data_IF_938326520415
#
_entry.id   IF_938326520415
#
_cell.length_a   1.000
_cell.length_b   1.000
_cell.length_c   1.000
_cell.angle_alpha   90.00
_cell.angle_beta   90.00
_cell.angle_gamma   90.00
#
_symmetry.space_group_name_H-M   'P 1'
#
loop_
_entity.id
_entity.type
_entity.pdbx_description
1 polymer ?
#
# COMPACT_ATOMS: atom_id res chain seq x y z
N UNK A 1 0.04 -12.17 -7.61
CA UNK A 1 -0.31 -10.78 -6.40
C UNK A 1 0.25 -9.97 -6.26
N UNK A 2 0.19 -8.80 -6.91
CA UNK A 2 1.22 -7.41 -6.82
C UNK A 2 0.47 -7.15 -5.50
N UNK A 3 1.18 -6.47 -5.00
CA UNK A 3 0.63 -5.39 -3.25
C UNK A 3 0.90 -3.94 -3.90
N UNK A 4 0.01 -3.06 -3.42
CA UNK A 4 0.15 -1.90 -3.58
C UNK A 4 -0.32 -1.14 -2.39
N UNK A 5 0.77 -0.36 -2.11
CA UNK A 5 0.78 0.67 -0.75
C UNK A 5 0.70 1.97 -1.36
N UNK A 6 -0.76 2.80 -0.79
CA UNK A 6 -1.55 3.95 -0.54
C UNK A 6 -0.55 5.35 -0.55
N UNK A 7 0.39 5.58 -0.22
CA UNK A 7 1.45 6.34 0.35
C UNK A 7 2.41 7.46 -0.64
N UNK A 8 2.81 6.49 -1.29
CA UNK A 8 4.12 7.32 -1.92
C UNK A 8 3.72 7.66 -3.45
N UNK A 9 3.45 8.66 -3.70
CA UNK A 9 3.13 9.46 -4.93
C UNK A 9 4.56 8.78 -6.22
N UNK A 10 3.44 7.91 -6.57
CA UNK A 10 3.69 8.13 -8.17
C UNK A 10 2.30 9.27 -8.95
N UNK A 11 2.69 9.99 -9.86
CA UNK A 11 1.47 10.26 -10.77
C UNK A 11 0.68 9.31 -11.16
N UNK A 12 -0.63 9.99 -11.07
CA UNK A 12 -1.55 8.62 -11.80
C UNK A 12 -1.53 8.08 -12.73
N UNK A 13 -1.05 8.67 -13.76
CA UNK A 13 -1.12 8.43 -15.23
C UNK A 13 0.50 7.33 -15.17
N UNK A 14 1.18 7.35 -14.44
CA UNK A 14 2.70 6.51 -14.67
C UNK A 14 2.08 5.19 -14.18
N UNK A 15 1.12 5.40 -13.31
CA UNK A 15 1.52 3.95 -12.46
C UNK A 15 0.24 2.55 -13.15
N UNK A 16 -0.65 3.61 -13.93
CA UNK A 16 -1.81 3.00 -14.73
C UNK A 16 -1.04 2.12 -15.95
N UNK A 17 -0.22 3.11 -16.58
CA UNK A 17 0.34 2.43 -18.25
C UNK A 17 1.84 1.29 -17.27
N UNK A 18 1.83 1.40 -16.06
CA UNK A 18 2.67 -0.09 -15.84
C UNK A 18 2.00 -1.10 -15.29
N UNK A 19 0.77 -0.71 -14.83
CA UNK A 19 -0.02 -1.89 -14.39
C UNK A 19 -0.34 -2.66 -15.48
N UNK A 20 -0.80 -2.02 -16.40
CA UNK A 20 -1.62 -2.34 -17.46
C UNK A 20 -0.72 -3.49 -18.24
N UNK A 21 1.02 -2.83 -18.29
CA UNK A 21 1.33 -3.46 -19.00
C UNK A 21 1.96 -5.29 -18.49
N UNK A 22 1.95 -5.15 -17.55
CA UNK A 22 2.03 -6.05 -16.47
C UNK A 22 0.95 -7.15 -16.37
N UNK A 23 -0.83 -6.69 -16.78
CA UNK A 23 -1.49 -7.40 -17.13
C UNK A 23 -2.10 -7.95 -18.33
N UNK A 24 -1.66 -7.21 -19.73
CA UNK A 24 -1.37 -7.71 -20.75
C UNK A 24 -0.50 -8.95 -20.93
N UNK A 25 0.82 -8.77 -20.03
CA UNK A 25 1.91 -9.51 -20.32
C UNK A 25 1.39 -10.85 -19.70
N UNK A 26 0.55 -10.83 -18.61
CA UNK A 26 -0.25 -11.97 -18.02
C UNK A 26 -1.51 -12.78 -18.67
N UNK A 27 -1.70 -12.30 -19.85
CA UNK A 27 -2.48 -12.58 -20.09
C UNK A 27 -2.28 -12.91 -21.83
N UNK A 28 -1.29 -12.58 -22.04
CA UNK A 28 -0.02 -13.08 -23.28
C UNK A 28 0.28 -14.30 -23.23
N UNK A 29 0.19 -14.82 -21.71
CA UNK A 29 0.60 -16.29 -20.95
C UNK A 29 -0.46 -17.24 -20.75
N UNK A 30 -2.03 -16.77 -21.22
CA UNK A 30 -2.98 -17.71 -20.84
C UNK A 30 -3.30 -17.39 -18.94
N UNK A 31 -2.84 -16.49 -18.46
CA UNK A 31 -2.68 -16.44 -16.83
C UNK A 31 -4.17 -15.87 -16.94
N UNK A 32 -4.52 -15.85 -15.53
CA UNK A 32 -5.42 -14.69 -14.42
C UNK A 32 -4.16 -13.85 -13.95
N UNK A 33 -4.83 -12.44 -13.30
CA UNK A 33 -4.37 -11.85 -12.34
C UNK A 33 -4.82 -11.33 -11.44
N UNK A 34 -4.61 -11.41 -10.42
CA UNK A 34 -5.21 -10.59 -9.16
C UNK A 34 -4.17 -9.84 -8.27
N UNK A 35 -4.41 -8.74 -8.37
CA UNK A 35 -4.38 -7.53 -7.36
C UNK A 35 -4.39 -7.18 -6.07
N UNK A 36 -3.43 -7.36 -4.94
CA UNK A 36 -3.83 -6.88 -3.62
C UNK A 36 -3.52 -5.92 -3.34
N UNK A 37 -4.57 -5.02 -2.73
CA UNK A 37 -4.73 -3.41 -2.26
C UNK A 37 -4.50 -3.36 -0.48
N UNK A 38 -3.35 -2.93 -0.06
CA UNK A 38 -3.16 -2.79 1.18
C UNK A 38 -2.93 -1.43 1.71
N UNK A 39 -3.01 -1.49 2.68
CA UNK A 39 -2.16 -0.13 3.96
C UNK A 39 -1.96 -0.39 5.21
N UNK A 40 -0.43 -0.15 5.34
CA UNK A 40 0.55 -0.90 6.37
C UNK A 40 0.26 -0.68 7.58
N UNK A 41 -0.81 1.20 7.94
CA UNK A 41 -0.62 1.55 8.88
C UNK A 41 0.41 1.43 10.17
N UNK A 42 0.42 1.29 11.13
CA UNK A 42 1.58 1.19 12.33
C UNK A 42 2.86 0.69 11.65
N UNK A 43 2.53 -0.21 10.65
CA UNK A 43 3.94 -1.18 10.24
C UNK A 43 4.53 -0.10 8.98
N UNK A 44 4.54 0.69 8.54
CA UNK A 44 4.76 1.64 7.28
C UNK A 44 6.14 2.42 7.68
N UNK A 45 6.39 2.76 6.48
CA UNK A 45 7.94 3.25 7.03
C UNK A 45 9.09 2.47 6.83
N UNK A 46 9.12 1.42 6.36
CA UNK A 46 10.23 0.47 7.02
C UNK A 46 10.71 0.07 5.77
N UNK A 47 12.56 0.25 5.78
CA UNK A 47 13.27 -0.19 4.57
C UNK A 47 12.50 -1.65 4.18
N UNK A 48 13.39 -2.04 3.08
CA UNK A 48 13.03 -3.88 2.52
C UNK A 48 13.71 -4.64 3.37
N UNK A 49 12.29 -5.57 3.60
CA UNK A 49 13.29 -6.96 4.37
C UNK A 49 14.85 -7.21 3.42
N UNK A 50 15.14 -7.26 2.49
CA UNK A 50 16.34 -7.56 2.31
C UNK A 50 18.17 -6.50 2.56
N UNK A 51 16.79 -5.79 3.32
CA UNK A 51 18.37 -4.74 3.84
C UNK A 51 17.99 -4.94 5.45
N UNK A 52 17.10 -4.67 5.53
CA UNK A 52 16.76 -5.04 7.31
C UNK A 52 15.65 -5.33 7.17
N UNK A 53 15.40 -6.38 8.34
CA UNK A 53 14.11 -6.37 8.80
C UNK A 53 13.27 -5.35 9.82
N UNK A 54 12.26 -4.54 9.69
CA UNK A 54 11.72 -3.86 10.49
C UNK A 54 12.40 -2.58 10.49
N UNK A 55 13.61 -2.18 9.98
CA UNK A 55 14.01 -1.04 10.62
C UNK A 55 13.50 0.14 10.03
N UNK A 56 13.33 1.28 10.50
CA UNK A 56 12.20 2.42 9.85
C UNK A 56 13.59 3.64 8.98
N UNK A 57 12.67 3.32 7.83
CA UNK A 57 13.11 4.42 6.96
C UNK A 57 13.31 5.60 7.17
N UNK A 58 14.65 6.23 7.22
CA UNK A 58 14.73 7.56 7.62
C UNK A 58 14.53 8.35 6.44
N UNK A 59 13.97 9.92 6.14
CA UNK A 59 13.67 10.90 5.44
C UNK A 59 15.12 10.64 4.30
N UNK A 60 15.98 10.51 5.05
CA UNK A 60 17.23 10.25 3.92
C UNK A 60 17.09 9.07 2.96
N UNK A 61 16.84 8.07 2.99
CA UNK A 61 16.59 7.25 2.38
C UNK A 61 15.01 6.85 1.74
N UNK A 62 14.36 8.22 2.02
CA UNK A 62 13.30 8.06 1.11
C UNK A 62 11.93 7.87 1.98
N UNK A 63 12.38 7.38 3.04
CA UNK A 63 10.74 7.22 3.92
C UNK A 63 9.90 8.11 4.68
N UNK A 64 8.75 7.92 5.25
CA UNK A 64 8.42 8.86 6.00
C UNK A 64 7.73 8.70 7.43
N UNK A 65 9.05 8.20 8.34
CA UNK A 65 8.31 8.03 9.85
C UNK A 65 7.64 8.70 9.96
N UNK A 66 7.53 9.96 10.08
CA UNK A 66 6.51 10.77 11.19
C UNK A 66 5.17 11.14 10.39
N UNK A 67 4.78 10.21 9.52
CA UNK A 67 3.71 10.33 8.59
C UNK A 67 3.18 9.34 8.11
N UNK A 68 3.24 8.47 9.85
CA UNK A 68 2.75 6.74 9.78
C UNK A 68 1.61 7.16 10.53
N UNK A 69 0.19 7.04 10.34
CA UNK A 69 -1.02 7.05 10.85
C UNK A 69 -1.45 5.55 10.97
N UNK A 70 -1.94 5.40 12.24
CA UNK A 70 -3.03 4.47 12.83
C UNK A 70 -4.46 4.66 13.74
N UNK A 71 -5.19 3.80 14.02
CA UNK A 71 -6.43 3.77 14.44
C UNK A 71 -5.84 4.21 16.73
N UNK A 72 -4.49 4.12 16.84
CA UNK A 72 -4.41 4.73 18.13
C UNK A 72 -2.34 4.84 17.44
N UNK A 73 -2.05 5.79 18.75
CA UNK A 73 -0.63 6.33 18.94
C UNK A 73 0.08 4.53 19.57
N UNK A 74 -0.20 3.37 19.53
CA UNK A 74 0.51 2.53 19.90
C UNK A 74 1.56 1.62 18.40
N UNK A 75 2.38 1.83 19.28
CA UNK A 75 3.68 0.84 18.27
C UNK A 75 3.07 -0.22 18.17
N UNK A 76 3.91 -0.57 16.70
CA UNK A 76 4.11 -2.14 16.32
C UNK A 76 4.82 -2.95 17.22
N UNK A 77 5.68 -2.42 17.94
CA UNK A 77 7.21 -2.42 18.34
C UNK A 77 7.89 -1.75 17.92
N UNK A 78 9.02 -1.83 18.97
CA UNK A 78 10.03 0.01 19.30
C UNK A 78 10.80 -0.36 18.28
N UNK A 79 10.36 -1.23 16.58
CA UNK A 79 11.42 -1.07 15.76
C UNK A 79 10.44 -0.66 14.78
N UNK A 80 9.27 -0.07 14.92
CA UNK A 80 8.78 0.76 14.00
C UNK A 80 8.16 2.07 14.70
N UNK A 81 8.01 3.34 13.41
CA UNK A 81 7.51 4.45 13.80
C UNK A 81 6.52 4.27 14.67
N UNK A 82 6.58 5.69 15.63
CA UNK A 82 5.88 6.26 15.98
C UNK A 82 4.29 6.65 15.10
N UNK A 83 2.44 6.01 15.20
CA UNK A 83 2.12 6.42 14.74
C UNK A 83 1.31 7.41 14.86
N UNK A 84 0.67 8.56 14.48
CA UNK A 84 -0.24 9.55 14.70
C UNK A 84 -1.78 8.47 14.43
N UNK A 85 -2.48 9.20 15.44
CA UNK A 85 -3.96 8.29 15.71
C UNK A 85 -4.95 9.46 14.53
N UNK A 86 -5.53 8.55 13.71
CA UNK A 86 -6.22 8.61 12.56
C UNK A 86 -7.45 9.36 13.26
N UNK A 87 -7.88 10.75 12.32
CA UNK A 87 -9.40 11.47 12.76
C UNK A 87 -9.86 10.95 11.67
N UNK A 88 -11.25 10.96 12.46
CA UNK A 88 -12.63 10.56 11.11
C UNK A 88 -12.46 11.22 10.13
N UNK A 89 -12.32 12.35 9.59
CA UNK A 89 -11.44 12.84 8.64
C UNK A 89 -10.37 12.22 7.55
N UNK A 90 -9.80 11.52 8.48
CA UNK A 90 -8.63 10.91 7.58
C UNK A 90 -9.03 9.03 7.10
N UNK A 91 -10.01 9.06 8.23
CA UNK A 91 -10.90 7.69 7.90
C UNK A 91 -11.83 7.52 6.35
N UNK A 92 -12.44 8.73 6.25
CA UNK A 92 -13.15 9.18 5.35
C UNK A 92 -12.15 9.22 3.85
N UNK A 93 -11.33 10.05 4.28
CA UNK A 93 -10.43 9.86 2.47
C UNK A 93 -9.49 8.53 2.65
N UNK A 94 -9.14 7.76 3.43
CA UNK A 94 -8.99 6.54 3.64
C UNK A 94 -10.01 5.27 2.51
N UNK A 95 -11.06 5.55 3.02
CA UNK A 95 -11.90 4.74 2.41
C UNK A 95 -12.17 5.36 1.22
N UNK A 96 -12.41 6.71 0.83
CA UNK A 96 -12.30 7.30 -1.05
C UNK A 96 -11.13 7.00 -1.75
N UNK A 97 -10.10 6.68 -1.09
CA UNK A 97 -8.36 6.35 -1.40
C UNK A 97 -8.58 4.72 -1.88
N UNK A 98 -8.86 4.14 -1.15
CA UNK A 98 -8.84 2.58 -0.97
C UNK A 98 -9.96 2.42 -2.56
N UNK A 99 -11.17 2.83 -2.47
CA UNK A 99 -12.04 2.66 -3.60
C UNK A 99 -11.86 3.39 -4.50
N UNK A 100 -10.80 4.43 -5.01
CA UNK A 100 -10.27 4.90 -6.02
C UNK A 100 -8.79 3.49 -6.70
N UNK A 101 -8.26 3.13 -5.74
CA UNK A 101 -7.21 2.40 -6.45
C UNK A 101 -7.91 0.86 -6.78
N UNK A 102 -9.41 0.99 -6.45
CA UNK A 102 -10.01 -0.37 -6.89
C UNK A 102 -10.48 -0.24 -8.46
N UNK A 103 -11.26 1.21 -8.34
CA UNK A 103 -11.39 1.23 -9.52
C UNK A 103 -10.64 1.29 -10.40
N UNK A 104 -9.57 1.73 -10.17
CA UNK A 104 -8.16 1.96 -11.24
C UNK A 104 -7.50 0.21 -11.21
N UNK A 105 -7.80 -0.57 -10.46
CA UNK A 105 -7.30 -1.90 -10.57
C UNK A 105 -8.58 -2.48 -11.85
N UNK A 106 -9.29 -2.52 -11.80
CA UNK A 106 -10.71 -2.74 -12.69
C UNK A 106 -10.38 -2.25 -13.89
N UNK A 107 -9.89 -0.87 -13.89
CA UNK A 107 -9.50 0.09 -15.15
C UNK A 107 -8.21 -0.66 -15.79
N UNK A 108 -7.19 -0.88 -15.08
CA UNK A 108 -6.28 -2.10 -15.55
C UNK A 108 -6.39 -3.51 -16.06
N UNK A 109 -7.43 -3.70 -16.10
CA UNK A 109 -7.68 -5.43 -16.68
C UNK A 109 -7.43 -6.65 -15.38
N UNK A 110 -7.29 -5.91 -13.83
CA UNK A 110 -7.39 -7.15 -13.04
C UNK A 110 -8.17 -8.35 -13.11
N UNK A 111 -8.33 -9.53 -13.26
CA UNK A 111 -9.49 -10.10 -12.72
C UNK A 111 -10.04 -10.29 -11.51
N UNK A 112 -8.95 -9.88 -10.19
CA UNK A 112 -9.18 -10.25 -8.87
C UNK A 112 -8.73 -8.77 -8.43
N UNK A 113 -10.10 -8.71 -7.73
CA UNK A 113 -9.36 -7.37 -6.48
C UNK A 113 -9.33 -7.85 -4.97
N UNK A 114 -7.78 -8.27 -4.21
CA UNK A 114 -8.18 -8.35 -2.79
C UNK A 114 -7.84 -7.70 -1.65
N UNK A 115 -8.64 -7.48 -0.71
CA UNK A 115 -8.36 -6.60 0.39
C UNK A 115 -7.53 -7.11 1.10
N UNK A 116 -6.09 -6.40 1.73
CA UNK A 116 -5.33 -7.73 2.31
C UNK A 116 -6.16 -7.94 3.75
N UNK A 117 -6.17 -9.09 4.18
CA UNK A 117 -6.71 -10.08 4.99
C UNK A 117 -5.82 -9.23 6.52
N UNK A 118 -7.20 -9.06 7.35
CA UNK A 118 -6.62 -8.32 8.97
C UNK A 118 -5.97 -9.90 9.80
N UNK A 119 -4.68 -10.16 9.41
CA UNK A 119 -3.69 -11.38 10.40
C UNK A 119 -3.45 -10.57 11.39
N UNK A 120 -4.30 -10.71 12.70
CA UNK A 120 -3.56 -10.21 14.10
C UNK A 120 -3.84 -8.88 14.68
N UNK A 121 -4.95 -8.37 14.41
CA UNK A 121 -5.43 -7.65 15.73
C UNK A 121 -5.39 -8.29 17.15
#
# INVERSE_FOLDING_TARGET
MAIETFHTLQPPSSTMSQRMRISNFTYSQSQKIGIQLSHDGRKSSTVAPFIHKNVIATLEVGGWPDEVHAPSTLHCSDKYPQPKELTLDEIEAFQVAFFDATKQAVKASFDVVESTPLTGI
#
